data_IF_493311463974
#
_entry.id   IF_493311463974
#
_cell.length_a   1.000
_cell.length_b   1.000
_cell.length_c   1.000
_cell.angle_alpha   90.00
_cell.angle_beta   90.00
_cell.angle_gamma   90.00
#
_symmetry.space_group_name_H-M   'P 1'
#
loop_
_entity.id
_entity.type
_entity.pdbx_description
1 polymer ?
#
# COMPACT_ATOMS: atom_id res chain seq x y z
N UNK A 1 -13.08 -3.18 -27.15
CA UNK A 1 -11.83 -3.67 -27.39
C UNK A 1 -10.84 -4.21 -26.07
N UNK A 2 -10.57 -4.67 -25.28
CA UNK A 2 -10.02 -5.99 -24.13
C UNK A 2 -9.11 -5.89 -24.53
N UNK A 3 -7.41 -4.73 -24.80
CA UNK A 3 -6.60 -5.34 -24.95
C UNK A 3 -5.43 -5.92 -23.95
N UNK A 4 -5.73 -5.92 -22.99
CA UNK A 4 -5.53 -6.72 -21.76
C UNK A 4 -6.65 -6.93 -20.43
N UNK A 5 -6.71 -8.20 -20.07
CA UNK A 5 -7.37 -8.47 -18.73
C UNK A 5 -6.97 -9.36 -18.18
N UNK A 6 -7.57 -8.64 -16.40
CA UNK A 6 -6.53 -9.48 -15.34
C UNK A 6 -7.29 -10.79 -15.02
N UNK A 7 -6.42 -11.72 -14.46
CA UNK A 7 -7.10 -12.79 -14.28
C UNK A 7 -8.56 -13.09 -13.75
N UNK A 8 -9.13 -13.53 -13.96
CA UNK A 8 -10.60 -13.88 -13.49
C UNK A 8 -11.00 -15.52 -12.90
N UNK A 9 -11.31 -15.19 -11.72
CA UNK A 9 -11.59 -16.48 -11.09
C UNK A 9 -12.74 -16.92 -11.53
N UNK A 10 -12.90 -18.12 -11.64
CA UNK A 10 -14.20 -18.58 -12.00
C UNK A 10 -15.65 -18.80 -10.86
N UNK A 11 -15.66 -18.13 -9.57
CA UNK A 11 -16.61 -17.59 -8.78
C UNK A 11 -16.49 -16.21 -8.42
N UNK A 12 -15.47 -15.56 -8.84
CA UNK A 12 -15.21 -13.97 -8.67
C UNK A 12 -16.82 -13.26 -9.46
N UNK A 13 -17.00 -12.48 -8.60
CA UNK A 13 -18.25 -11.47 -8.82
C UNK A 13 -17.75 -10.10 -8.65
N UNK A 14 -17.92 -9.59 -10.35
CA UNK A 14 -17.44 -7.82 -10.28
C UNK A 14 -18.48 -7.50 -10.20
N UNK A 15 -19.94 -7.03 -10.00
CA UNK A 15 -20.67 -6.33 -9.48
C UNK A 15 -22.18 -6.80 -9.37
N UNK A 16 -22.54 -6.83 -8.23
CA UNK A 16 -23.92 -6.98 -7.45
C UNK A 16 -25.03 -6.40 -8.03
N UNK A 17 -25.21 -5.68 -8.84
CA UNK A 17 -25.95 -5.35 -10.23
C UNK A 17 -25.93 -5.70 -11.25
N UNK A 18 -24.42 -6.45 -11.88
CA UNK A 18 -24.58 -6.56 -13.40
C UNK A 18 -23.45 -7.79 -13.63
N UNK A 19 -24.37 -8.69 -13.97
CA UNK A 19 -23.82 -10.13 -14.10
C UNK A 19 -22.40 -10.28 -15.40
N UNK A 20 -22.43 -9.46 -15.84
CA UNK A 20 -21.52 -9.67 -17.27
C UNK A 20 -20.00 -8.51 -17.20
N UNK A 21 -20.47 -8.41 -15.98
CA UNK A 21 -19.01 -6.90 -15.22
C UNK A 21 -18.00 -7.68 -14.85
N UNK A 22 -16.93 -7.23 -15.51
CA UNK A 22 -15.70 -7.94 -15.38
C UNK A 22 -14.90 -6.27 -14.72
N UNK A 23 -14.48 -6.57 -13.67
CA UNK A 23 -13.77 -5.13 -13.20
C UNK A 23 -11.94 -5.34 -12.77
N UNK A 24 -10.69 -4.73 -12.86
CA UNK A 24 -9.84 -5.16 -12.64
C UNK A 24 -9.89 -4.76 -10.79
N UNK A 25 -10.07 -5.80 -10.13
CA UNK A 25 -10.01 -5.41 -8.66
C UNK A 25 -8.78 -5.62 -7.92
N UNK A 26 -8.11 -6.70 -8.99
CA UNK A 26 -7.03 -7.04 -8.42
C UNK A 26 -5.44 -5.83 -8.52
N UNK A 27 -5.84 -5.23 -9.66
CA UNK A 27 -5.09 -4.06 -10.28
C UNK A 27 -5.25 -2.83 -9.28
N UNK A 28 -7.06 -3.05 -8.69
CA UNK A 28 -7.40 -1.64 -8.08
C UNK A 28 -6.68 -1.52 -6.82
N UNK A 29 -6.51 -2.96 -6.23
CA UNK A 29 -5.94 -3.46 -4.90
C UNK A 29 -4.84 -2.87 -4.64
N UNK A 30 -3.72 -3.09 -5.62
CA UNK A 30 -2.41 -3.00 -5.76
C UNK A 30 -2.07 -1.11 -5.79
N UNK A 31 -3.11 -0.68 -6.50
CA UNK A 31 -3.40 0.70 -6.47
C UNK A 31 -3.22 1.25 -5.33
N UNK A 32 -4.25 0.99 -4.43
CA UNK A 32 -4.64 1.55 -3.15
C UNK A 32 -3.85 1.16 -2.04
N UNK A 33 -2.73 -0.39 -1.97
CA UNK A 33 -1.63 -0.62 -1.16
C UNK A 33 -0.61 0.49 -1.45
N UNK A 34 -0.26 0.87 -3.38
CA UNK A 34 0.55 1.67 -3.70
C UNK A 34 1.04 2.98 -3.07
N UNK A 35 -0.57 3.60 -3.00
CA UNK A 35 -0.95 4.82 -2.17
C UNK A 35 -0.82 4.95 -0.74
N UNK A 36 -1.18 3.82 -0.04
CA UNK A 36 -0.59 3.73 1.21
C UNK A 36 0.58 3.88 1.49
N UNK A 37 1.83 2.99 0.68
CA UNK A 37 2.96 2.98 1.25
C UNK A 37 3.75 4.75 0.60
N UNK A 38 3.76 5.14 -0.34
CA UNK A 38 3.65 6.59 -1.16
C UNK A 38 3.61 7.30 0.56
N UNK A 39 2.36 7.31 1.50
CA UNK A 39 1.86 8.52 2.10
C UNK A 39 2.77 7.98 3.52
N UNK A 40 3.22 7.04 3.78
CA UNK A 40 3.97 6.30 4.69
C UNK A 40 5.32 7.05 4.40
N UNK A 41 6.00 6.99 3.40
CA UNK A 41 7.51 8.01 2.97
C UNK A 41 7.18 9.42 3.54
N UNK A 42 6.31 9.72 3.79
CA UNK A 42 6.42 11.35 3.89
C UNK A 42 6.63 11.62 5.60
N UNK A 43 6.22 10.58 6.24
CA UNK A 43 6.96 11.04 8.01
C UNK A 43 7.99 10.22 7.82
N UNK A 44 8.58 9.69 7.10
CA UNK A 44 10.24 9.86 7.18
C UNK A 44 10.87 11.12 6.99
N UNK A 45 10.59 11.61 6.07
CA UNK A 45 10.92 12.63 5.17
C UNK A 45 10.93 13.81 5.90
N UNK A 46 9.75 13.93 6.71
CA UNK A 46 9.20 15.11 7.78
C UNK A 46 10.22 15.17 9.32
N UNK A 47 10.49 14.10 9.70
CA UNK A 47 11.76 13.54 10.56
C UNK A 47 12.73 13.83 10.65
N UNK A 48 13.28 13.83 9.20
CA UNK A 48 14.99 13.80 8.13
C UNK A 48 14.72 15.75 8.50
N UNK A 49 13.89 16.38 7.94
CA UNK A 49 13.67 17.96 7.53
C UNK A 49 13.70 18.35 9.19
N UNK A 50 13.06 17.83 10.43
CA UNK A 50 13.51 19.11 11.30
C UNK A 50 14.72 18.27 12.28
N UNK A 51 15.30 17.40 11.95
CA UNK A 51 16.26 16.84 12.99
C UNK A 51 17.56 18.00 13.21
N UNK A 52 17.66 18.33 14.67
CA UNK A 52 18.72 19.77 14.62
C UNK A 52 19.73 19.08 15.04
N UNK A 53 20.78 19.77 14.56
CA UNK A 53 22.37 19.61 14.84
C UNK A 53 22.49 17.61 14.79
N UNK A 54 23.08 17.50 15.89
CA UNK A 54 23.38 15.83 16.04
C UNK A 54 22.51 14.91 16.26
N UNK A 55 21.23 15.31 17.27
CA UNK A 55 20.32 14.73 17.01
C UNK A 55 19.04 15.29 18.32
N UNK A 56 17.75 15.61 17.57
CA UNK A 56 17.04 15.75 18.96
C UNK A 56 15.73 14.92 18.99
N UNK A 57 15.34 14.53 19.67
CA UNK A 57 14.35 13.71 20.80
C UNK A 57 13.12 13.14 19.92
N UNK A 58 12.52 14.26 19.26
CA UNK A 58 10.92 14.10 18.72
C UNK A 58 11.33 13.03 17.90
N UNK A 59 12.27 12.48 17.32
CA UNK A 59 12.72 11.45 16.34
C UNK A 59 12.55 10.03 17.30
N UNK A 60 12.21 10.37 18.48
CA UNK A 60 11.93 8.55 19.35
C UNK A 60 10.58 8.18 19.62
N UNK A 61 9.93 9.47 20.21
CA UNK A 61 8.21 9.18 19.84
C UNK A 61 8.05 8.43 18.33
N UNK A 62 8.63 9.48 16.94
CA UNK A 62 7.99 9.01 16.36
C UNK A 62 8.62 7.76 15.79
N UNK A 63 10.02 7.25 15.81
CA UNK A 63 10.41 5.64 15.68
C UNK A 63 9.17 4.87 16.20
N UNK A 64 8.92 5.10 17.33
CA UNK A 64 8.51 4.16 18.23
C UNK A 64 6.84 4.04 17.30
N UNK A 65 6.29 4.77 17.08
CA UNK A 65 5.28 4.47 16.17
C UNK A 65 5.60 4.02 14.36
N UNK A 66 6.37 4.91 14.05
CA UNK A 66 7.37 4.22 12.66
C UNK A 66 7.48 2.83 12.67
N UNK A 67 8.19 2.67 13.49
CA UNK A 67 9.56 1.34 13.77
C UNK A 67 8.25 0.12 13.98
N UNK A 68 7.45 0.30 15.10
CA UNK A 68 6.67 -1.08 15.42
C UNK A 68 5.66 -0.93 14.32
N UNK A 69 4.59 0.27 14.50
CA UNK A 69 3.58 0.38 13.58
C UNK A 69 3.72 0.48 12.56
N UNK A 70 4.24 1.44 11.76
CA UNK A 70 4.46 1.46 10.32
C UNK A 70 5.12 1.40 9.40
N UNK A 71 6.66 0.50 9.68
CA UNK A 71 7.39 -0.27 9.00
C UNK A 71 6.76 -2.12 8.50
N UNK A 72 6.18 -1.97 10.30
CA UNK A 72 5.11 -3.16 9.77
C UNK A 72 4.09 -3.06 8.63
N UNK A 73 3.09 -2.08 9.17
CA UNK A 73 2.08 -1.37 8.01
C UNK A 73 2.76 -1.64 6.60
N UNK A 74 3.75 -0.77 6.38
CA UNK A 74 4.52 -0.86 5.24
C UNK A 74 5.24 -2.02 4.72
N UNK A 75 5.71 -2.74 5.58
CA UNK A 75 6.18 -4.08 4.69
C UNK A 75 5.18 -5.35 4.53
N UNK A 76 3.74 -5.02 5.56
CA UNK A 76 2.73 -5.66 5.11
C UNK A 76 2.10 -5.07 4.03
N UNK A 77 2.01 -4.12 3.74
CA UNK A 77 1.36 -3.58 2.60
C UNK A 77 2.58 -3.50 1.38
N UNK A 78 3.59 -3.63 1.30
CA UNK A 78 4.35 -4.14 0.05
C UNK A 78 4.30 -5.45 0.48
N UNK A 79 4.54 -6.35 0.76
CA UNK A 79 4.22 -8.06 0.41
C UNK A 79 2.81 -8.48 0.29
N UNK A 80 1.84 -8.08 0.64
CA UNK A 80 0.72 -7.69 0.20
C UNK A 80 0.70 -7.21 -1.07
N UNK A 81 1.17 -5.89 -1.37
CA UNK A 81 1.35 -6.36 -3.03
C UNK A 81 1.97 -6.92 -3.83
N UNK A 82 2.85 -7.26 -3.23
CA UNK A 82 3.69 -8.31 -3.69
C UNK A 82 3.61 -9.46 -4.00
N UNK A 83 2.66 -10.42 -3.52
CA UNK A 83 1.76 -11.70 -3.40
C UNK A 83 0.49 -11.09 -3.94
N UNK A 84 -0.35 -10.01 -4.24
CA UNK A 84 -0.85 -9.88 -5.36
C UNK A 84 -0.61 -9.61 -7.01
N UNK A 85 0.37 -9.27 -6.82
CA UNK A 85 1.89 -9.30 -7.97
C UNK A 85 1.80 -10.27 -8.93
N UNK A 86 1.87 -11.64 -7.75
CA UNK A 86 2.86 -12.90 -7.81
C UNK A 86 1.73 -13.60 -8.35
N UNK A 87 0.39 -13.86 -8.21
CA UNK A 87 -0.78 -14.57 -8.48
C UNK A 87 -1.95 -14.14 -9.64
#
# INVERSE_FOLDING_TARGET
>A
MNELEEPFEKIQIGSSAMPYKINPMTSEGCYALARHLITLSDNASNTHAVQWSERTLDDSANRIISLFYFSQEAFLTSDGASIIISL
#
